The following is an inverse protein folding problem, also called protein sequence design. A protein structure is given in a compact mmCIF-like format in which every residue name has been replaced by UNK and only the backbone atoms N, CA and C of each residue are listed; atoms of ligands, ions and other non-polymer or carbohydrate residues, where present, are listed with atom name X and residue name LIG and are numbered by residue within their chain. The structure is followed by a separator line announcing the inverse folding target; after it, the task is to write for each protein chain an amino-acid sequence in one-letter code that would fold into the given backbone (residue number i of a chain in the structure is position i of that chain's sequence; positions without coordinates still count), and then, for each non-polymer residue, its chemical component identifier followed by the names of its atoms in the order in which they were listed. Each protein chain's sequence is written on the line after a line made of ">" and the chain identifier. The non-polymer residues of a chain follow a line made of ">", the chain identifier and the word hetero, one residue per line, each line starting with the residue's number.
data_IF_519832873479
#
_entry.id   IF_519832873479
#
_cell.length_a   1.000
_cell.length_b   1.000
_cell.length_c   1.000
_cell.angle_alpha   90.00
_cell.angle_beta   90.00
_cell.angle_gamma   90.00
#
_symmetry.space_group_name_H-M   'P 1'
#
loop_
_entity.id
_entity.type
_entity.pdbx_description
1 polymer ?
#
# COMPACT_ATOMS: atom_id res chain seq x y z
N UNK A 1 -3.15 3.23 -6.70
CA UNK A 1 -1.79 2.81 -6.27
C UNK A 1 -0.76 1.65 -5.95
N UNK A 2 0.21 1.57 -6.34
CA UNK A 2 0.91 0.03 -6.27
C UNK A 2 1.83 0.21 -5.71
N UNK A 3 2.02 -0.41 -4.64
CA UNK A 3 3.54 -1.08 -3.40
C UNK A 3 4.00 -1.90 -3.89
N UNK A 4 5.45 -2.11 -4.01
CA UNK A 4 5.88 -3.40 -3.90
C UNK A 4 6.69 -3.70 -2.34
N UNK A 5 6.56 -4.51 -1.80
CA UNK A 5 7.05 -4.73 -0.61
C UNK A 5 7.98 -5.83 -0.86
N UNK A 6 9.49 -5.86 -0.49
CA UNK A 6 10.18 -7.27 -0.87
C UNK A 6 9.71 -8.27 0.61
N UNK A 7 10.18 -9.44 -0.53
CA UNK A 7 9.83 -10.57 0.76
C UNK A 7 10.86 -10.87 1.29
N UNK A 8 11.37 -10.50 2.37
CA UNK A 8 13.13 -10.43 3.13
C UNK A 8 12.78 -11.97 4.35
N UNK A 9 13.92 -12.23 4.58
CA UNK A 9 14.26 -12.77 5.40
C UNK A 9 14.74 -12.31 7.02
N UNK A 10 14.14 -12.97 8.00
CA UNK A 10 13.82 -12.43 9.82
C UNK A 10 14.76 -11.33 10.00
N UNK A 11 15.83 -10.79 9.68
CA UNK A 11 16.97 -9.86 9.89
C UNK A 11 16.74 -8.78 9.14
N UNK A 12 16.09 -8.89 7.96
CA UNK A 12 15.63 -7.62 7.04
C UNK A 12 14.26 -7.19 7.44
N UNK A 13 13.13 -7.79 8.28
CA UNK A 13 11.73 -7.29 8.69
C UNK A 13 11.30 -5.64 8.65
N UNK A 14 12.63 -4.67 9.30
CA UNK A 14 12.60 -3.58 8.79
C UNK A 14 12.53 -2.77 8.00
N UNK A 15 12.79 -3.49 7.28
CA UNK A 15 12.64 -2.60 5.41
C UNK A 15 11.64 -3.08 5.14
N UNK A 16 10.78 -4.06 5.30
CA UNK A 16 9.28 -4.37 5.03
C UNK A 16 8.35 -3.65 5.50
N UNK A 17 8.09 -3.29 7.18
CA UNK A 17 7.51 -2.30 7.90
C UNK A 17 7.88 -1.06 7.28
N UNK A 18 8.72 -1.13 7.11
CA UNK A 18 9.34 0.48 6.40
C UNK A 18 8.52 1.08 5.40
N UNK A 19 8.38 0.15 4.14
CA UNK A 19 7.35 0.00 2.69
C UNK A 19 6.18 -0.05 3.25
N UNK A 20 5.90 -0.91 4.71
CA UNK A 20 3.99 -0.62 4.78
C UNK A 20 3.81 1.00 5.28
N UNK A 21 5.05 1.04 5.75
CA UNK A 21 4.48 2.59 6.64
C UNK A 21 4.60 3.79 5.27
N UNK A 22 5.35 3.86 4.10
CA UNK A 22 5.33 4.49 3.42
C UNK A 22 4.34 4.45 3.07
N UNK A 23 3.32 2.96 2.47
CA UNK A 23 2.01 2.74 2.00
C UNK A 23 0.86 3.36 2.95
N UNK A 24 0.88 3.52 3.81
CA UNK A 24 -0.04 3.66 4.66
C UNK A 24 -0.06 5.73 4.61
N UNK A 25 0.90 5.90 4.77
CA UNK A 25 1.49 7.12 4.52
C UNK A 25 0.71 8.00 3.09
N UNK A 26 0.89 7.29 2.07
CA UNK A 26 0.71 7.34 0.86
C UNK A 26 -0.93 7.75 0.83
N UNK A 27 -1.63 6.13 1.64
CA UNK A 27 -2.85 6.09 1.36
C UNK A 27 -3.74 7.29 2.36
N UNK A 28 -3.41 7.95 3.76
CA UNK A 28 -3.73 8.84 4.31
C UNK A 28 -3.50 10.35 3.75
N UNK A 29 -2.68 10.34 2.76
CA UNK A 29 -2.76 11.54 1.95
C UNK A 29 -3.71 11.67 0.80
N UNK A 30 -3.89 10.39 0.18
CA UNK A 30 -4.69 10.21 -0.69
C UNK A 30 -6.18 10.78 0.26
N UNK A 31 -6.59 9.94 1.35
CA UNK A 31 -7.81 10.64 2.02
C UNK A 31 -7.78 11.60 2.32
N UNK A 32 -6.85 12.34 2.72
CA UNK A 32 -7.15 13.69 3.00
C UNK A 32 -7.48 14.82 1.21
N UNK A 33 -7.31 14.33 0.15
CA UNK A 33 -7.29 14.47 -0.97
C UNK A 33 -8.88 14.49 -1.05
N UNK A 34 -9.55 13.95 -0.72
CA UNK A 34 -10.89 13.17 -0.97
C UNK A 34 -10.89 11.81 -2.13
N UNK A 35 -10.32 11.41 -1.68
CA UNK A 35 -9.76 9.38 -1.82
C UNK A 35 -10.15 8.50 -1.12
N UNK A 36 -10.87 7.40 -1.01
CA UNK A 36 -11.45 6.24 -0.23
C UNK A 36 -10.55 5.28 -0.78
N UNK A 37 -10.15 4.23 0.32
CA UNK A 37 -9.18 2.93 -0.75
C UNK A 37 -11.00 2.18 -0.19
N UNK A 38 -11.05 1.75 -1.42
CA UNK A 38 -12.39 0.65 -2.03
C UNK A 38 -11.83 -0.76 -1.92
N UNK A 39 -10.61 -0.81 -1.91
CA UNK A 39 -9.89 -1.82 -2.52
C UNK A 39 -8.35 -2.34 -2.60
N UNK A 40 -8.20 -3.29 -1.80
CA UNK A 40 -6.35 -4.09 -1.95
C UNK A 40 -6.53 -5.61 -2.49
N UNK A 41 -5.96 -5.66 -3.70
CA UNK A 41 -5.40 -6.98 -4.14
C UNK A 41 -4.04 -7.16 -3.43
N UNK A 42 -4.03 -8.18 -3.16
CA UNK A 42 -2.27 -8.31 -2.47
C UNK A 42 -2.19 -9.63 -3.91
N UNK A 43 -0.50 -9.56 -4.57
CA UNK A 43 0.02 -10.60 -5.25
C UNK A 43 1.02 -10.98 -4.69
N UNK A 44 1.05 -12.28 -4.46
CA UNK A 44 2.46 -12.45 -3.64
C UNK A 44 3.20 -13.12 -4.88
N UNK A 45 4.10 -12.77 -4.49
CA UNK A 45 5.78 -13.05 -5.72
C UNK A 45 7.07 -14.33 -4.91
N UNK A 46 7.61 -14.83 -5.29
CA UNK A 46 8.99 -15.20 -4.64
C UNK A 46 9.44 -14.23 -4.12
N UNK A 47 10.03 -13.34 -4.79
CA UNK A 47 10.69 -12.36 -4.26
C UNK A 47 10.49 -10.32 -3.70
N UNK A 48 8.62 -10.35 -3.85
CA UNK A 48 7.89 -9.08 -3.75
C UNK A 48 6.98 -9.42 -3.80
N UNK A 49 6.06 -8.64 -2.37
CA UNK A 49 4.60 -8.94 -2.72
C UNK A 49 4.19 -7.58 -2.97
N UNK A 50 3.56 -7.83 -4.05
CA UNK A 50 2.69 -6.23 -4.77
C UNK A 50 1.09 -5.92 -4.22
N UNK A 51 0.95 -5.09 -3.50
CA UNK A 51 -0.31 -4.37 -3.11
C UNK A 51 -0.70 -3.30 -4.34
N UNK A 52 -1.78 -3.83 -4.75
CA UNK A 52 -2.66 -2.61 -5.52
C UNK A 52 -4.03 -2.25 -4.92
N UNK A 53 -3.95 -0.84 -4.82
CA UNK A 53 -5.12 -0.61 -3.86
C UNK A 53 -5.93 0.32 -5.36
N UNK A 54 -7.12 0.30 -5.47
CA UNK A 54 -8.16 0.62 -6.08
C UNK A 54 -8.89 2.17 -5.03
N UNK A 55 -8.71 3.14 -5.63
CA UNK A 55 -9.25 4.37 -4.94
C UNK A 55 -10.34 4.43 -5.86
N UNK A 56 -11.62 5.05 -4.93
CA UNK A 56 -12.59 6.16 -5.39
C UNK A 56 -12.74 7.47 -4.79
N UNK A 57 -13.05 7.96 -5.65
CA UNK A 57 -13.04 9.72 -5.26
C UNK A 57 -14.38 9.72 -4.59
N UNK A 58 -14.34 10.51 -3.21
CA UNK A 58 -15.58 10.62 -2.40
C UNK A 58 -15.81 11.74 -3.10
N UNK A 59 -16.81 11.60 -4.14
CA UNK A 59 -17.32 13.13 -4.21
C UNK A 59 -18.00 14.00 -3.18
N UNK A 60 -17.63 15.40 -2.72
CA UNK A 60 -18.75 15.75 -1.37
C UNK A 60 -20.20 16.17 -2.59
N UNK A 61 -20.81 15.42 -2.11
CA UNK A 61 -22.61 16.29 -2.38
C UNK A 61 -22.54 17.63 -1.48
#
# INVERSE_FOLDING_TARGET
>A
MTTFVPVVGEGELQRQLRKLGERDSDLSTFARNGWELAHTATITGPEVMTFVDTLTRTDSE
#
